data_IF_379143130278
#
_entry.id   IF_379143130278
#
_cell.length_a   1.000
_cell.length_b   1.000
_cell.length_c   1.000
_cell.angle_alpha   90.00
_cell.angle_beta   90.00
_cell.angle_gamma   90.00
#
_symmetry.space_group_name_H-M   'P 1'
#
loop_
_entity.id
_entity.type
_entity.pdbx_description
1 polymer ?
#
# COMPACT_ATOMS: atom_id res chain seq x y z
N UNK A 1 0.85 7.42 -2.83
CA UNK A 1 0.57 7.31 -1.48
C UNK A 1 0.42 6.02 -0.61
N UNK A 2 0.36 5.72 0.68
CA UNK A 2 0.92 3.74 1.35
C UNK A 2 -1.07 4.09 1.26
N UNK A 3 -1.19 2.37 1.14
CA UNK A 3 -2.66 1.71 1.17
C UNK A 3 -3.08 1.39 2.75
N UNK A 4 -3.59 1.38 3.48
CA UNK A 4 -4.34 1.57 4.52
C UNK A 4 -4.34 0.29 4.34
N UNK A 5 -4.28 -0.38 6.16
CA UNK A 5 -4.55 -1.70 6.36
C UNK A 5 -5.99 -2.13 6.47
N UNK A 6 -6.13 -3.26 6.27
CA UNK A 6 -7.40 -4.08 6.66
C UNK A 6 -7.62 -4.20 7.99
N UNK A 7 -9.31 -3.60 8.58
CA UNK A 7 -9.94 -4.01 9.99
C UNK A 7 -10.79 -3.85 10.20
N UNK A 8 -11.32 -4.83 11.07
CA UNK A 8 -12.81 -5.70 11.08
C UNK A 8 -13.15 -6.55 10.35
N UNK A 9 -14.59 -7.26 10.05
CA UNK A 9 -14.65 -7.94 9.01
C UNK A 9 -16.69 -7.53 8.42
N UNK A 10 -16.70 -8.16 7.89
CA UNK A 10 -18.64 -7.84 7.39
C UNK A 10 -19.04 -9.28 7.34
N UNK A 11 -20.13 -9.37 7.52
CA UNK A 11 -21.10 -10.80 7.29
C UNK A 11 -22.13 -10.05 5.89
N UNK A 12 -22.15 -10.88 4.76
CA UNK A 12 -22.54 -10.78 3.49
C UNK A 12 -23.44 -11.95 3.25
N UNK A 13 -24.61 -12.27 2.71
CA UNK A 13 -25.45 -13.49 2.66
C UNK A 13 -25.07 -14.47 3.40
N UNK A 14 -24.83 -14.17 4.66
CA UNK A 14 -24.74 -15.32 5.74
C UNK A 14 -23.45 -15.74 5.97
N UNK A 15 -22.22 -15.21 4.81
CA UNK A 15 -21.07 -15.40 5.34
C UNK A 15 -20.21 -14.42 5.79
N UNK A 16 -19.28 -14.86 6.72
CA UNK A 16 -18.31 -13.79 7.38
C UNK A 16 -16.82 -13.76 5.94
N UNK A 17 -16.63 -12.01 6.26
CA UNK A 17 -15.62 -11.75 5.12
C UNK A 17 -14.78 -10.57 6.53
N UNK A 18 -13.43 -11.11 5.97
CA UNK A 18 -12.34 -10.21 6.83
C UNK A 18 -12.35 -8.99 5.96
N UNK A 19 -12.19 -8.31 6.05
CA UNK A 19 -11.95 -6.55 5.65
C UNK A 19 -10.64 -6.58 4.54
N UNK A 20 -10.04 -6.49 3.51
CA UNK A 20 -9.01 -6.37 3.18
C UNK A 20 -8.49 -4.58 3.61
N UNK A 21 -6.97 -4.89 2.78
CA UNK A 21 -6.47 -3.65 2.67
C UNK A 21 -6.69 -2.74 1.88
N UNK A 22 -6.27 -1.58 2.09
CA UNK A 22 -6.57 -0.16 0.80
C UNK A 22 -5.56 -0.40 -0.14
N UNK A 23 -5.47 -0.12 -1.40
CA UNK A 23 -4.34 -0.09 -2.71
C UNK A 23 -3.15 1.51 -2.28
N UNK A 24 -1.91 1.07 -2.25
CA UNK A 24 -1.22 2.13 -2.50
C UNK A 24 -1.64 3.04 -3.92
N UNK A 25 -1.41 4.42 -3.06
CA UNK A 25 -1.34 5.14 -4.89
C UNK A 25 -0.41 5.59 -5.82
N UNK A 26 -0.49 6.20 -6.60
CA UNK A 26 0.67 6.49 -7.66
C UNK A 26 1.70 7.41 -7.34
N UNK A 27 3.05 7.69 -7.62
CA UNK A 27 3.73 8.72 -7.62
C UNK A 27 3.53 10.11 -8.22
N UNK A 28 4.29 10.92 -8.55
CA UNK A 28 4.38 12.10 -9.51
C UNK A 28 5.31 11.78 -10.79
N UNK A 29 5.01 12.44 -11.94
CA UNK A 29 5.91 12.38 -12.98
C UNK A 29 7.51 13.35 -12.24
N UNK A 30 8.33 12.95 -12.96
CA UNK A 30 9.69 13.94 -12.42
C UNK A 30 9.84 15.23 -13.80
N UNK A 31 10.37 16.47 -13.06
CA UNK A 31 10.59 17.88 -13.47
C UNK A 31 11.27 17.44 -14.57
N UNK A 32 11.38 17.96 -15.30
CA UNK A 32 12.41 18.32 -16.81
C UNK A 32 13.97 19.42 -16.16
N UNK A 33 15.18 18.82 -16.28
CA UNK A 33 16.49 19.34 -15.82
C UNK A 33 16.10 21.06 -16.93
N UNK A 34 16.87 22.38 -16.00
CA UNK A 34 16.84 23.15 -16.76
C UNK A 34 18.33 23.28 -17.23
N UNK A 35 17.81 24.28 -18.32
CA UNK A 35 19.31 24.29 -19.30
C UNK A 35 20.21 24.94 -19.00
N UNK A 36 21.48 25.21 -19.21
CA UNK A 36 22.90 25.49 -18.70
C UNK A 36 23.07 26.93 -19.79
N UNK A 37 23.81 28.09 -18.55
CA UNK A 37 24.25 29.30 -19.08
C UNK A 37 24.85 29.27 -20.17
N UNK A 38 24.61 30.33 -21.22
CA UNK A 38 25.67 29.94 -22.15
C UNK A 38 27.01 30.51 -21.70
N UNK A 39 28.16 30.99 -22.64
CA UNK A 39 29.24 31.72 -22.17
C UNK A 39 29.08 32.87 -22.71
N UNK A 40 29.53 33.87 -22.11
CA UNK A 40 30.08 34.87 -22.35
C UNK A 40 30.69 35.72 -23.73
N UNK A 41 30.15 36.09 -24.36
CA UNK A 41 31.09 36.80 -25.88
C UNK A 41 31.67 38.34 -25.09
N UNK A 42 33.22 37.83 -26.06
CA UNK A 42 33.85 39.82 -25.74
C UNK A 42 33.98 40.23 -27.17
N UNK A 43 33.67 41.54 -27.49
CA UNK A 43 33.35 42.30 -28.28
C UNK A 43 34.44 43.13 -28.97
N UNK A 44 35.68 43.06 -27.96
CA UNK A 44 36.86 43.64 -27.91
C UNK A 44 37.34 42.89 -29.47
N UNK A 45 38.00 43.50 -30.40
CA UNK A 45 38.46 43.29 -31.40
C UNK A 45 37.71 42.10 -32.47
N UNK A 46 37.68 40.81 -32.57
CA UNK A 46 37.14 39.99 -33.48
C UNK A 46 35.84 39.71 -32.84
N UNK A 47 34.64 39.66 -32.29
CA UNK A 47 33.38 38.85 -32.39
C UNK A 47 33.62 37.48 -31.68
N UNK A 48 33.70 37.31 -30.32
CA UNK A 48 33.60 36.18 -29.76
C UNK A 48 32.41 35.82 -29.46
N UNK A 49 31.64 34.72 -29.92
CA UNK A 49 30.34 33.98 -29.32
C UNK A 49 30.51 33.03 -28.50
N UNK A 50 30.09 33.10 -26.99
CA UNK A 50 30.92 32.17 -26.50
C UNK A 50 29.85 30.86 -26.66
N UNK A 51 30.64 29.65 -26.23
CA UNK A 51 29.25 28.73 -26.34
C UNK A 51 28.44 28.51 -25.80
N UNK A 52 27.42 27.21 -26.08
CA UNK A 52 25.58 27.47 -25.98
C UNK A 52 25.61 26.50 -24.93
N UNK A 53 24.74 27.22 -24.02
CA UNK A 53 24.77 26.24 -22.90
C UNK A 53 24.20 24.84 -23.36
N UNK A 54 24.26 23.74 -22.48
CA UNK A 54 23.65 22.31 -22.53
C UNK A 54 21.78 22.42 -22.29
N UNK A 55 21.59 21.14 -23.30
CA UNK A 55 20.21 20.99 -23.21
C UNK A 55 19.81 20.17 -21.37
N UNK A 56 18.73 20.68 -20.98
CA UNK A 56 18.40 20.12 -19.67
C UNK A 56 18.22 18.29 -20.12
N UNK A 57 17.70 17.64 -19.17
CA UNK A 57 17.43 16.45 -18.92
C UNK A 57 16.06 16.02 -18.59
N UNK A 58 15.27 15.23 -19.49
CA UNK A 58 14.02 14.40 -19.28
C UNK A 58 13.71 14.32 -18.00
N UNK A 59 12.24 14.63 -17.43
CA UNK A 59 12.03 13.99 -16.51
C UNK A 59 11.09 12.38 -16.65
N UNK A 60 11.56 11.25 -15.43
CA UNK A 60 11.11 10.26 -15.47
C UNK A 60 9.36 9.89 -15.70
N UNK A 61 9.10 9.17 -15.96
CA UNK A 61 7.48 8.63 -15.83
C UNK A 61 7.18 8.18 -14.33
N UNK A 62 6.05 8.66 -13.59
CA UNK A 62 5.81 8.27 -12.31
C UNK A 62 5.31 6.49 -12.87
N UNK A 63 5.38 6.06 -11.37
CA UNK A 63 4.36 4.40 -11.65
C UNK A 63 3.35 4.42 -12.04
N UNK A 64 2.60 3.75 -12.91
CA UNK A 64 1.29 3.46 -13.40
C UNK A 64 0.46 3.00 -12.40
N UNK A 65 1.06 2.33 -11.34
CA UNK A 65 -0.04 2.15 -10.18
C UNK A 65 1.24 1.60 -8.77
N UNK A 66 0.42 1.90 -7.50
CA UNK A 66 0.65 1.37 -6.53
C UNK A 66 0.30 -0.16 -6.20
N UNK A 67 0.63 -0.83 -5.43
CA UNK A 67 0.24 -1.93 -5.00
C UNK A 67 -1.20 -2.24 -4.20
N UNK A 68 -1.53 -3.23 -5.32
CA UNK A 68 -2.70 -3.69 -4.58
C UNK A 68 -3.17 -4.22 -2.87
N UNK A 69 -3.93 -3.92 -2.34
CA UNK A 69 -4.44 -4.05 -0.72
C UNK A 69 -4.70 -5.58 -0.60
N UNK A 70 -3.79 -5.80 0.49
CA UNK A 70 -4.22 -7.76 0.49
C UNK A 70 -5.33 -8.04 1.34
N UNK A 71 -5.65 -9.47 0.80
CA UNK A 71 -7.16 -9.96 1.33
C UNK A 71 -7.31 -10.07 2.61
N UNK A 72 -8.43 -10.44 3.55
CA UNK A 72 -8.76 -10.35 4.81
C UNK A 72 -8.71 -11.72 5.10
N UNK A 73 -8.09 -11.86 5.84
CA UNK A 73 -8.11 -13.27 6.61
C UNK A 73 -9.32 -13.99 7.18
N UNK A 74 -9.93 -15.45 6.73
CA UNK A 74 -11.42 -15.92 7.04
C UNK A 74 -11.19 -16.48 8.86
N UNK A 75 -12.22 -16.20 9.04
CA UNK A 75 -12.60 -16.22 10.90
C UNK A 75 -13.14 -17.47 10.35
N UNK A 76 -13.02 -18.51 12.10
CA UNK A 76 -13.34 -19.47 12.64
C UNK A 76 -14.15 -19.66 13.63
N UNK A 77 -15.63 -19.87 13.33
CA UNK A 77 -16.55 -19.50 14.06
C UNK A 77 -17.50 -21.48 14.88
N UNK A 78 -17.26 -21.37 15.47
CA UNK A 78 -17.44 -22.83 16.53
C UNK A 78 -19.67 -22.40 15.88
N UNK A 79 -20.44 -21.52 16.58
CA UNK A 79 -21.43 -21.41 15.99
C UNK A 79 -21.29 -19.87 15.21
N UNK A 80 -22.42 -19.70 14.05
CA UNK A 80 -22.59 -18.64 13.81
C UNK A 80 -23.91 -18.78 13.25
N UNK A 81 -24.78 -17.90 14.42
CA UNK A 81 -26.18 -17.83 14.14
C UNK A 81 -26.74 -16.55 13.56
N UNK A 82 -27.57 -16.59 12.45
CA UNK A 82 -27.60 -15.34 11.58
C UNK A 82 -29.76 -15.63 11.35
N UNK A 83 -29.83 -14.68 10.89
CA UNK A 83 -31.38 -14.83 10.51
C UNK A 83 -32.58 -14.49 11.74
N UNK A 84 -32.05 -13.64 12.28
CA UNK A 84 -33.11 -13.53 13.43
C UNK A 84 -33.48 -14.47 14.07
N UNK A 85 -32.69 -15.68 14.08
CA UNK A 85 -33.38 -16.76 14.95
C UNK A 85 -33.58 -16.31 16.79
N UNK A 86 -33.54 -17.60 17.14
CA UNK A 86 -33.35 -17.57 18.76
C UNK A 86 -32.96 -19.33 18.84
N UNK A 87 -31.61 -19.16 19.49
CA UNK A 87 -30.72 -20.17 19.61
C UNK A 87 -31.02 -20.94 21.05
N UNK A 88 -30.76 -21.80 21.19
CA UNK A 88 -30.24 -22.00 22.50
C UNK A 88 -29.16 -23.70 22.39
N UNK A 89 -28.46 -23.32 22.77
CA UNK A 89 -27.18 -24.50 23.10
C UNK A 89 -26.91 -24.80 24.49
N UNK A 90 -27.56 -26.27 24.63
CA UNK A 90 -27.03 -26.50 25.76
C UNK A 90 -26.34 -27.90 26.13
N UNK A 91 -24.99 -28.20 27.04
CA UNK A 91 -24.21 -29.30 27.30
C UNK A 91 -23.85 -29.50 26.45
N UNK A 92 -22.93 -28.69 26.13
CA UNK A 92 -21.93 -29.04 25.07
C UNK A 92 -20.59 -28.41 25.34
N UNK A 93 -19.40 -28.60 24.32
CA UNK A 93 -17.76 -28.24 24.37
C UNK A 93 -17.74 -27.86 23.28
N UNK A 94 -17.78 -26.28 22.74
CA UNK A 94 -17.20 -25.65 21.72
C UNK A 94 -15.93 -25.90 21.19
N UNK A 95 -15.32 -26.45 20.49
CA UNK A 95 -13.91 -26.04 20.61
C UNK A 95 -13.50 -25.23 19.21
N UNK A 96 -12.75 -24.17 19.49
CA UNK A 96 -12.81 -22.94 18.20
C UNK A 96 -10.85 -23.50 16.78
N UNK A 97 -11.18 -23.16 15.91
CA UNK A 97 -10.26 -23.06 15.25
C UNK A 97 -9.06 -22.34 15.34
N UNK A 98 -8.19 -22.19 14.60
CA UNK A 98 -7.64 -21.36 14.42
C UNK A 98 -7.87 -20.77 13.14
N UNK A 99 -7.61 -19.26 13.58
CA UNK A 99 -8.69 -18.05 11.85
C UNK A 99 -7.57 -17.47 11.48
N UNK A 100 -7.48 -17.27 10.03
CA UNK A 100 -6.63 -17.08 8.89
C UNK A 100 -5.84 -16.08 9.26
N UNK A 101 -4.75 -15.93 9.07
CA UNK A 101 -3.89 -14.84 8.65
C UNK A 101 -4.54 -13.94 7.43
N UNK A 102 -4.47 -12.57 7.52
CA UNK A 102 -4.68 -11.68 6.35
C UNK A 102 -3.56 -11.76 5.61
N UNK A 103 -4.08 -11.28 4.29
CA UNK A 103 -2.84 -11.63 3.11
C UNK A 103 -1.84 -10.32 3.05
N UNK A 104 -0.66 -10.42 2.34
CA UNK A 104 0.21 -9.25 2.89
C UNK A 104 -0.12 -8.42 1.72
N UNK A 105 0.18 -6.97 1.81
CA UNK A 105 -0.15 -5.86 0.36
C UNK A 105 0.59 -6.23 -0.77
N UNK A 106 0.54 -5.61 -1.53
CA UNK A 106 0.69 -5.85 -3.04
C UNK A 106 2.59 -4.87 -3.29
N UNK A 107 3.32 -5.08 -3.62
CA UNK A 107 4.42 -4.32 -3.92
C UNK A 107 4.37 -2.88 -4.75
N UNK A 108 4.79 -1.46 -4.58
CA UNK A 108 4.00 -0.59 -5.00
C UNK A 108 5.28 -0.33 -6.53
N UNK A 109 4.35 -0.24 -7.85
CA UNK A 109 5.81 -0.06 -8.66
C UNK A 109 6.64 0.82 -8.92
N UNK A 110 7.68 1.04 -9.93
CA UNK A 110 8.61 1.63 -9.96
C UNK A 110 8.82 3.10 -10.77
N UNK A 111 8.86 3.96 -10.45
CA UNK A 111 8.80 5.32 -11.41
C UNK A 111 10.49 5.07 -11.99
N UNK A 112 10.37 5.71 -13.35
CA UNK A 112 11.37 5.95 -14.31
C UNK A 112 12.84 6.76 -13.56
N UNK A 113 13.96 6.53 -13.73
CA UNK A 113 14.82 7.63 -13.21
C UNK A 113 14.80 8.97 -14.90
N UNK A 114 14.92 9.92 -14.26
CA UNK A 114 15.51 11.16 -14.93
C UNK A 114 16.94 11.21 -15.91
N UNK A 115 16.33 11.33 -17.07
CA UNK A 115 17.38 11.48 -17.80
C UNK A 115 18.79 12.81 -17.68
N UNK A 116 19.64 12.42 -17.91
CA UNK A 116 21.30 12.80 -17.94
C UNK A 116 20.88 14.27 -18.43
N UNK A 117 21.34 15.50 -18.00
CA UNK A 117 21.48 16.88 -18.97
C UNK A 117 22.45 16.88 -19.73
N UNK A 118 22.52 17.45 -20.29
CA UNK A 118 24.06 17.43 -21.87
C UNK A 118 25.22 18.35 -21.34
N UNK A 119 26.14 18.10 -22.10
CA UNK A 119 26.84 19.28 -21.78
C UNK A 119 26.78 20.55 -22.94
N UNK A 120 27.32 21.20 -22.45
CA UNK A 120 27.32 22.80 -23.38
C UNK A 120 28.18 22.52 -24.65
N UNK A 121 27.30 23.52 -25.41
CA UNK A 121 28.60 23.22 -26.89
C UNK A 121 29.38 23.97 -26.87
N UNK A 122 30.63 23.41 -27.13
CA UNK A 122 32.48 23.86 -26.92
C UNK A 122 32.50 24.86 -27.87
N UNK A 123 33.10 26.22 -27.75
CA UNK A 123 33.51 27.21 -28.78
C UNK A 123 34.69 27.77 -28.82
N UNK A 124 35.78 27.12 -29.61
CA UNK A 124 37.15 27.60 -29.44
C UNK A 124 37.76 28.75 -29.32
N UNK A 125 38.32 29.01 -27.56
CA UNK A 125 38.82 30.37 -27.85
C UNK A 125 37.66 30.79 -26.79
N UNK A 126 36.41 30.42 -26.39
CA UNK A 126 35.38 30.80 -25.86
C UNK A 126 35.64 30.63 -24.28
N UNK A 127 34.71 30.99 -23.39
CA UNK A 127 34.43 30.66 -21.72
C UNK A 127 33.50 29.01 -22.18
N UNK A 128 33.91 28.64 -20.96
CA UNK A 128 33.13 27.25 -20.89
C UNK A 128 31.64 27.18 -20.63
N UNK A 129 30.67 26.74 -21.16
CA UNK A 129 29.36 26.78 -21.26
C UNK A 129 28.87 25.86 -19.91
N UNK A 130 27.65 26.52 -19.42
CA UNK A 130 27.37 25.57 -17.85
C UNK A 130 26.49 24.12 -18.77
N UNK A 131 26.89 23.18 -18.42
CA UNK A 131 26.03 21.92 -18.61
C UNK A 131 24.49 22.38 -17.78
N UNK A 132 23.54 21.26 -18.83
CA UNK A 132 22.21 20.97 -18.21
C UNK A 132 22.04 20.63 -17.06
N UNK A 133 21.07 20.49 -16.53
CA UNK A 133 20.87 19.76 -14.96
C UNK A 133 19.83 18.75 -15.80
N UNK A 134 20.37 17.26 -14.72
CA UNK A 134 19.70 16.24 -14.89
C UNK A 134 17.81 16.65 -14.87
N UNK A 135 17.49 15.38 -15.41
CA UNK A 135 15.67 15.90 -14.87
C UNK A 135 15.52 14.76 -13.83
N UNK A 136 14.44 15.01 -12.68
CA UNK A 136 13.75 14.91 -12.26
C UNK A 136 13.78 13.07 -12.41
N UNK A 137 13.92 12.00 -11.34
CA UNK A 137 13.04 10.62 -11.38
C UNK A 137 11.61 11.43 -11.38
N UNK A 138 10.53 10.01 -12.15
CA UNK A 138 9.66 9.54 -11.64
C UNK A 138 9.05 9.16 -10.07
N UNK A 139 8.15 9.67 -9.54
CA UNK A 139 7.70 8.93 -7.65
C UNK A 139 7.22 7.51 -7.49
N UNK A 140 7.58 7.04 -7.06
CA UNK A 140 7.39 5.45 -7.23
C UNK A 140 5.67 5.17 -6.41
N UNK A 141 5.14 3.89 -7.04
CA UNK A 141 4.33 3.70 -6.40
C UNK A 141 4.18 3.55 -5.02
N UNK A 142 3.19 3.57 -4.52
CA UNK A 142 3.28 3.22 -2.94
C UNK A 142 2.77 1.77 -2.56
N UNK A 143 3.25 0.89 -1.56
CA UNK A 143 2.92 -0.40 -1.07
C UNK A 143 1.27 -0.33 -0.77
N UNK A 144 0.63 -1.78 -1.32
CA UNK A 144 -0.78 -1.79 -0.92
C UNK A 144 -0.75 -2.28 0.87
N UNK A 145 -1.57 -2.01 1.36
CA UNK A 145 -2.40 -2.54 2.67
C UNK A 145 -1.77 -3.82 3.03
N UNK A 146 -1.59 -4.46 4.68
CA UNK A 146 -2.00 -5.70 4.23
C UNK A 146 -3.59 -5.82 5.05
N UNK A 147 -3.97 -7.45 4.54
CA UNK A 147 -5.60 -7.91 5.05
C UNK A 147 -5.44 -7.74 6.39
N UNK A 148 -6.79 -7.84 7.01
CA UNK A 148 -7.22 -7.73 8.29
C UNK A 148 -6.49 -9.57 8.68
N UNK A 149 -6.61 -10.07 9.80
CA UNK A 149 -6.66 -11.12 10.32
C UNK A 149 -7.93 -11.51 10.81
N UNK A 150 -8.13 -13.11 10.48
CA UNK A 150 -9.22 -14.16 11.17
C UNK A 150 -9.48 -14.08 12.09
N UNK A 151 -10.62 -13.74 12.74
CA UNK A 151 -11.39 -13.95 14.18
C UNK A 151 -11.54 -15.66 14.46
N UNK A 152 -11.24 -15.88 15.66
CA UNK A 152 -11.66 -17.14 16.17
C UNK A 152 -12.98 -16.72 17.83
N UNK A 153 -13.89 -17.75 16.74
CA UNK A 153 -14.81 -17.06 17.96
C UNK A 153 -15.84 -18.11 17.91
N UNK A 154 -16.07 -18.85 19.55
CA UNK A 154 -16.68 -19.44 19.80
C UNK A 154 -18.07 -20.01 18.69
N UNK A 155 -19.27 -18.78 19.71
CA UNK A 155 -20.42 -18.24 19.62
C UNK A 155 -20.26 -16.96 18.74
N UNK A 156 -20.93 -16.84 17.40
CA UNK A 156 -20.95 -15.16 16.99
C UNK A 156 -22.80 -14.93 16.52
N UNK A 157 -23.47 -14.15 16.64
CA UNK A 157 -24.22 -13.70 16.24
C UNK A 157 -24.86 -12.12 15.54
N UNK A 158 -25.45 -12.39 14.36
CA UNK A 158 -25.85 -10.72 14.01
C UNK A 158 -27.17 -10.43 14.82
N UNK A 159 -27.25 -9.33 14.55
CA UNK A 159 -28.94 -8.46 15.16
C UNK A 159 -30.06 -8.97 14.70
N UNK A 160 -30.62 -8.69 16.12
CA UNK A 160 -32.20 -9.43 15.83
C UNK A 160 -32.18 -10.94 16.18
N UNK A 161 -30.49 -11.81 16.24
CA UNK A 161 -30.92 -13.05 16.51
C UNK A 161 -30.48 -13.04 18.17
N UNK A 162 -31.23 -13.56 18.82
CA UNK A 162 -30.80 -14.28 20.52
C UNK A 162 -29.85 -15.67 20.34
N UNK A 163 -29.14 -15.42 21.36
CA UNK A 163 -28.27 -16.73 21.53
C UNK A 163 -28.46 -17.26 23.02
N UNK A 164 -28.75 -18.10 23.55
CA UNK A 164 -28.39 -18.32 25.00
C UNK A 164 -27.78 -19.97 25.01
N UNK A 165 -26.91 -20.09 25.96
CA UNK A 165 -25.92 -21.15 25.95
C UNK A 165 -24.98 -21.87 27.38
N UNK A 166 -25.24 -22.77 27.77
CA UNK A 166 -24.03 -23.36 28.90
C UNK A 166 -22.94 -23.88 28.43
N UNK A 167 -22.34 -23.51 26.89
CA UNK A 167 -21.47 -24.54 26.70
C UNK A 167 -20.10 -24.03 26.98
N UNK A 168 -19.09 -25.19 27.70
CA UNK A 168 -18.17 -24.59 27.84
C UNK A 168 -17.21 -24.37 26.54
N UNK A 169 -16.37 -23.77 26.19
CA UNK A 169 -15.62 -22.85 24.57
C UNK A 169 -14.30 -23.22 25.01
N UNK A 170 -13.17 -23.65 24.16
CA UNK A 170 -11.88 -23.85 24.43
C UNK A 170 -11.52 -23.91 23.29
N UNK A 171 -9.82 -23.35 23.76
CA UNK A 171 -9.13 -23.74 22.13
C UNK A 171 -8.65 -22.30 21.30
N UNK A 172 -8.43 -22.76 20.17
CA UNK A 172 -8.62 -21.40 18.76
C UNK A 172 -7.59 -20.70 19.43
N UNK A 173 -6.77 -19.81 18.12
CA UNK A 173 -5.75 -18.50 17.54
C UNK A 173 -6.69 -18.05 16.65
N UNK A 174 -5.95 -16.77 17.06
CA UNK A 174 -7.15 -15.68 16.22
C UNK A 174 -5.56 -15.72 14.97
N UNK A 175 -5.96 -15.52 13.97
CA UNK A 175 -5.16 -15.23 13.07
C UNK A 175 -4.64 -13.73 12.72
N UNK A 176 -3.23 -13.53 12.50
CA UNK A 176 -1.94 -12.52 12.27
C UNK A 176 -2.35 -11.66 10.90
N UNK A 177 -2.95 -10.06 11.58
CA UNK A 177 -2.71 -9.25 9.93
C UNK A 177 -1.48 -9.73 9.15
N UNK A 178 -2.18 -9.30 8.17
CA UNK A 178 -1.05 -9.22 6.68
C UNK A 178 -0.34 -8.43 6.99
N UNK A 179 0.80 -8.04 6.18
CA UNK A 179 2.30 -7.17 6.33
C UNK A 179 1.51 -6.13 5.54
N UNK A 180 2.18 -5.10 5.31
CA UNK A 180 1.94 -3.80 4.13
C UNK A 180 3.12 -4.25 3.13
N UNK A 181 2.57 -3.88 1.76
CA UNK A 181 3.49 -4.00 0.71
C UNK A 181 4.52 -3.02 0.59
N UNK A 182 5.76 -3.41 0.20
CA UNK A 182 6.75 -2.36 0.29
C UNK A 182 6.95 -1.86 -1.33
N UNK A 183 7.22 -0.32 -1.35
CA UNK A 183 7.28 0.19 -2.08
C UNK A 183 8.96 0.17 -2.89
N UNK A 184 8.21 0.17 -4.40
CA UNK A 184 9.57 -0.45 -5.06
C UNK A 184 10.94 -0.95 -4.80
N UNK A 185 10.96 -1.99 -4.54
CA UNK A 185 12.25 -2.26 -3.79
C UNK A 185 13.06 -2.60 -4.96
N UNK A 186 12.68 -2.45 -6.26
CA UNK A 186 13.85 -3.10 -7.37
C UNK A 186 14.40 -0.95 -7.56
N UNK A 187 13.74 -0.32 -7.70
CA UNK A 187 14.32 1.09 -7.36
C UNK A 187 15.82 1.23 -7.04
N UNK A 188 16.81 1.89 -7.99
CA UNK A 188 17.89 2.34 -6.91
C UNK A 188 17.12 3.21 -5.46
N UNK A 189 18.33 2.83 -4.84
CA UNK A 189 18.67 3.15 -3.33
C UNK A 189 18.20 5.10 -2.77
N UNK A 190 19.01 5.91 -3.88
CA UNK A 190 18.64 7.12 -3.58
C UNK A 190 17.27 7.56 -4.57
N UNK A 191 16.76 6.82 -4.99
CA UNK A 191 14.98 7.11 -5.47
C UNK A 191 14.11 6.77 -4.98
N UNK A 192 14.60 5.73 -4.01
CA UNK A 192 12.98 5.29 -3.04
C UNK A 192 12.23 6.31 -2.60
N UNK A 193 11.44 6.72 -2.98
CA UNK A 193 10.55 8.51 -2.78
C UNK A 193 8.97 6.98 -2.42
N UNK A 194 9.02 6.23 -2.12
CA UNK A 194 7.57 5.68 -1.82
C UNK A 194 7.56 5.45 -0.47
N UNK A 195 6.04 5.21 -0.46
CA UNK A 195 5.81 4.78 1.27
C UNK A 195 5.06 3.35 1.18
N UNK A 196 5.71 2.50 2.58
CA UNK A 196 5.20 0.96 2.31
C UNK A 196 3.96 0.77 2.82
N UNK A 197 3.18 -0.18 3.01
CA UNK A 197 1.54 -0.80 3.07
C UNK A 197 1.75 -0.41 4.54
N UNK A 198 0.45 0.25 5.36
CA UNK A 198 -0.05 -0.34 6.57
C UNK A 198 0.45 -2.23 6.94
N UNK A 199 0.52 -2.36 7.74
CA UNK A 199 0.13 -3.55 8.39
C UNK A 199 -1.26 -3.55 8.86
N UNK A 200 -2.77 -4.86 8.34
CA UNK A 200 -3.70 -4.75 8.54
C UNK A 200 -3.37 -5.33 10.38
N UNK A 201 -4.68 -4.91 10.73
CA UNK A 201 -5.03 -5.39 12.24
C UNK A 201 -5.34 -6.93 12.66
N UNK A 202 -4.39 -7.35 13.41
CA UNK A 202 -4.46 -9.08 14.26
C UNK A 202 -6.10 -8.99 14.54
N UNK A 203 -6.79 -10.36 13.98
CA UNK A 203 -7.95 -10.80 14.84
C UNK A 203 -7.87 -11.24 16.14
N UNK A 204 -9.56 -11.47 16.14
CA UNK A 204 -9.39 -11.47 17.82
C UNK A 204 -10.09 -13.01 18.29
N UNK A 205 -9.80 -13.48 19.23
CA UNK A 205 -9.37 -14.74 20.30
C UNK A 205 -10.99 -14.43 21.09
N UNK A 206 -12.14 -14.99 20.58
CA UNK A 206 -13.49 -14.64 21.54
C UNK A 206 -14.06 -15.67 21.89
N UNK A 207 -14.72 -15.43 23.04
CA UNK A 207 -16.09 -16.61 23.60
C UNK A 207 -17.09 -16.83 22.74
N UNK A 208 -17.28 -15.26 22.99
CA UNK A 208 -18.98 -14.86 22.15
C UNK A 208 -18.86 -13.25 21.67
N UNK A 209 -19.84 -13.08 20.73
CA UNK A 209 -19.59 -12.18 19.70
C UNK A 209 -21.07 -11.81 19.52
N UNK A 210 -21.61 -10.92 20.21
CA UNK A 210 -22.83 -10.05 19.37
C UNK A 210 -22.21 -8.98 18.06
N UNK A 211 -22.64 -9.16 16.71
CA UNK A 211 -22.18 -8.60 16.06
C UNK A 211 -23.13 -6.84 16.05
N UNK A 212 -22.93 -5.93 16.08
CA UNK A 212 -23.42 -4.59 16.20
C UNK A 212 -24.20 -4.35 15.02
N UNK A 213 -23.68 -5.12 13.66
CA UNK A 213 -24.30 -4.74 12.42
C UNK A 213 -23.97 -5.79 11.63
N UNK A 214 -24.55 -6.24 10.66
CA UNK A 214 -23.84 -7.14 9.55
C UNK A 214 -21.96 -6.66 9.19
N UNK A 215 -22.02 -5.18 8.72
CA UNK A 215 -21.60 -4.28 8.24
C UNK A 215 -20.38 -4.35 8.81
N UNK A 216 -20.53 -4.05 10.65
CA UNK A 216 -19.48 -4.29 11.70
C UNK A 216 -19.42 -5.46 12.28
N UNK A 217 -18.76 -6.55 12.65
CA UNK A 217 -18.88 -7.57 12.99
C UNK A 217 -16.60 -8.09 13.13
#
# INVERSE_FOLDING_TARGET
GRGAGGAGGTVAGGYWYGNGGGAGGTGENGGGGGGGGGAGGCDTGTDSYGGGGGGGGAGGCAARAGGGGGGGGGGSFGVFAVGGATVTISGCTVARGAAGRGGPGGVGGRGQSGGAGNSGGAFPGGAMPGRGGNGGHGGHGGGGGGGQGGRSVGLAWIPGTTVTHDCTITGGAAGGGGDGGVHAPTAPVAERDGNDGAPGTGGTLQTTRACTSATSC
#
